data_IF_276398394162
#
_entry.id   IF_276398394162
#
_cell.length_a   1.000
_cell.length_b   1.000
_cell.length_c   1.000
_cell.angle_alpha   90.00
_cell.angle_beta   90.00
_cell.angle_gamma   90.00
#
_symmetry.space_group_name_H-M   'P 1'
#
loop_
_entity.id
_entity.type
_entity.pdbx_description
1 polymer ?
#
# COMPACT_ATOMS: atom_id res chain seq x y z
N UNK A 1 -11.97 -10.04 -6.75
CA UNK A 1 -11.60 -8.86 -6.51
C UNK A 1 -9.78 -8.57 -7.08
N UNK A 2 -8.83 -9.26 -6.49
CA UNK A 2 -7.79 -9.27 -7.26
C UNK A 2 -7.46 -8.96 -8.78
N UNK A 3 -7.93 -10.15 -9.25
CA UNK A 3 -8.09 -9.28 -11.10
C UNK A 3 -8.38 -8.14 -11.34
N UNK A 4 -9.65 -7.52 -11.05
CA UNK A 4 -10.22 -6.36 -11.30
C UNK A 4 -8.69 -5.09 -10.64
N UNK A 5 -8.20 -5.25 -9.30
CA UNK A 5 -7.38 -4.54 -8.97
C UNK A 5 -6.04 -3.99 -9.90
N UNK A 6 -5.51 -5.82 -10.14
CA UNK A 6 -4.55 -6.00 -11.30
C UNK A 6 -4.83 -5.01 -12.75
N UNK A 7 -6.06 -5.09 -13.12
CA UNK A 7 -6.59 -4.76 -14.16
C UNK A 7 -6.44 -3.07 -14.05
N UNK A 8 -7.58 -2.48 -12.88
CA UNK A 8 -7.00 -1.25 -12.56
C UNK A 8 -5.62 -0.61 -12.49
N UNK A 9 -4.30 -1.14 -11.70
CA UNK A 9 -3.30 -1.23 -11.78
C UNK A 9 -2.54 -0.76 -13.11
N UNK A 10 -2.47 -2.16 -14.11
CA UNK A 10 -2.09 -2.47 -14.81
C UNK A 10 -2.00 -1.46 -15.85
N UNK A 11 -3.62 -0.58 -16.03
CA UNK A 11 -3.96 -0.03 -16.79
C UNK A 11 -4.12 1.51 -16.42
N UNK A 12 -3.48 2.05 -15.69
CA UNK A 12 -3.12 3.00 -15.10
C UNK A 12 -5.19 3.89 -14.76
N UNK A 13 -5.79 2.95 -14.78
CA UNK A 13 -7.37 3.73 -14.08
C UNK A 13 -7.09 4.07 -12.91
N UNK A 14 -7.27 5.66 -12.80
CA UNK A 14 -7.78 6.20 -11.19
C UNK A 14 -8.99 5.72 -10.56
N UNK A 15 -8.61 6.04 -9.77
CA UNK A 15 -9.88 5.33 -8.57
C UNK A 15 -11.40 5.59 -9.65
N UNK A 16 -11.45 7.07 -9.84
CA UNK A 16 -12.68 7.83 -10.72
C UNK A 16 -12.73 6.66 -11.78
N UNK A 17 -11.71 6.77 -12.66
CA UNK A 17 -12.29 6.52 -14.17
C UNK A 17 -12.61 5.30 -13.71
N UNK A 18 -11.67 3.42 -13.25
CA UNK A 18 -12.33 2.54 -12.47
C UNK A 18 -13.70 2.56 -12.16
N UNK A 19 -14.19 3.28 -11.11
CA UNK A 19 -15.62 3.42 -11.15
C UNK A 19 -16.59 3.79 -11.64
N UNK A 20 -16.23 4.73 -12.86
CA UNK A 20 -17.48 5.16 -13.23
C UNK A 20 -17.49 3.82 -14.34
N UNK A 21 -16.45 3.55 -14.87
CA UNK A 21 -16.29 1.49 -16.07
C UNK A 21 -17.25 0.72 -15.49
N UNK A 22 -17.14 0.39 -13.98
CA UNK A 22 -17.37 -0.40 -13.12
C UNK A 22 -19.53 0.02 -13.15
N UNK A 23 -19.35 1.19 -12.90
CA UNK A 23 -21.05 1.83 -12.75
C UNK A 23 -21.61 1.35 -14.34
N UNK A 24 -20.97 1.92 -15.78
CA UNK A 24 -21.76 1.70 -16.57
C UNK A 24 -21.59 0.44 -16.98
N UNK A 25 -20.74 -0.09 -17.19
CA UNK A 25 -20.95 -1.83 -17.38
C UNK A 25 -21.87 -2.62 -16.32
N UNK A 26 -21.89 -2.40 -15.02
CA UNK A 26 -22.68 -3.43 -14.32
C UNK A 26 -24.22 -2.36 -14.49
N UNK A 27 -24.35 -1.25 -15.05
CA UNK A 27 -25.94 -0.73 -15.40
C UNK A 27 -26.34 -1.34 -16.97
N UNK A 28 -25.37 -1.55 -18.25
CA UNK A 28 -25.39 -1.99 -19.35
C UNK A 28 -25.61 -3.02 -19.46
N UNK A 29 -25.19 -3.96 -18.83
CA UNK A 29 -24.98 -5.53 -18.92
C UNK A 29 -26.11 -6.27 -17.57
N UNK A 30 -26.56 -5.20 -16.90
CA UNK A 30 -27.04 -5.84 -15.66
C UNK A 30 -26.91 -6.99 -14.37
N UNK A 31 -25.29 -7.35 -14.71
CA UNK A 31 -24.16 -8.10 -13.94
C UNK A 31 -23.10 -7.50 -13.43
N UNK A 32 -22.82 -7.46 -12.30
CA UNK A 32 -21.42 -7.75 -11.43
C UNK A 32 -20.18 -7.72 -12.06
N UNK A 33 -19.47 -7.81 -13.17
CA UNK A 33 -18.65 -8.24 -13.52
C UNK A 33 -17.40 -7.84 -13.06
N UNK A 34 -17.39 -6.43 -12.99
CA UNK A 34 -16.47 -6.14 -12.00
C UNK A 34 -16.14 -5.47 -10.61
N UNK A 35 -15.50 -5.71 -9.68
CA UNK A 35 -15.66 -5.74 -7.99
C UNK A 35 -15.33 -3.78 -7.63
N UNK A 36 -16.36 -3.97 -6.91
CA UNK A 36 -16.73 -2.54 -6.12
C UNK A 36 -14.95 -1.85 -5.80
N UNK A 37 -14.97 -0.62 -5.60
CA UNK A 37 -13.61 0.07 -5.00
C UNK A 37 -13.63 -0.80 -3.90
N UNK A 38 -13.89 -0.33 -2.97
CA UNK A 38 -14.39 -0.96 -1.59
C UNK A 38 -13.50 -2.31 -1.21
N UNK A 39 -13.57 -3.23 -2.09
CA UNK A 39 -13.19 -4.88 -2.22
C UNK A 39 -12.04 -4.51 -2.65
N UNK A 40 -11.75 -3.93 -3.52
CA UNK A 40 -10.59 -3.31 -4.41
C UNK A 40 -9.36 -2.61 -3.22
N UNK A 41 -9.47 -2.23 -2.51
CA UNK A 41 -9.11 -1.95 -1.66
C UNK A 41 -8.40 -2.70 -0.55
N UNK A 42 -9.60 -3.69 -0.06
CA UNK A 42 -9.03 -4.69 0.62
C UNK A 42 -8.66 -5.93 0.29
N UNK A 43 -8.40 -5.98 -1.34
CA UNK A 43 -7.86 -6.82 -1.78
C UNK A 43 -6.24 -6.21 -1.84
N UNK A 44 -5.94 -4.63 -2.11
CA UNK A 44 -4.50 -4.19 -1.80
C UNK A 44 -3.82 -4.10 -0.38
N UNK A 45 -4.60 -4.18 0.68
CA UNK A 45 -4.13 -4.27 1.64
C UNK A 45 -3.27 -5.63 1.80
N UNK A 46 -3.55 -6.18 1.11
CA UNK A 46 -2.81 -7.86 1.15
C UNK A 46 -1.17 -7.82 0.69
N UNK A 47 -0.86 -6.86 -0.50
CA UNK A 47 -0.46 -7.07 -1.32
C UNK A 47 0.74 -5.67 -0.69
N UNK A 48 0.02 -4.81 0.08
CA UNK A 48 0.93 -3.77 0.62
C UNK A 48 1.83 -3.98 1.77
N UNK A 49 3.30 -3.97 1.86
CA UNK A 49 3.93 -3.90 3.52
C UNK A 49 3.13 -3.59 4.52
N UNK A 50 3.29 -4.30 6.07
CA UNK A 50 2.99 -4.69 6.70
C UNK A 50 1.74 -5.44 7.11
N UNK A 51 1.52 -6.17 6.10
CA UNK A 51 0.26 -7.15 5.79
C UNK A 51 0.59 -8.44 6.83
N UNK A 52 1.86 -9.01 5.93
CA UNK A 52 2.36 -10.53 6.81
C UNK A 52 3.46 -10.65 8.29
N UNK A 53 3.25 -11.26 8.88
CA UNK A 53 4.24 -11.36 10.17
C UNK A 53 5.23 -11.92 9.88
N UNK A 54 6.13 -11.62 10.62
CA UNK A 54 7.45 -12.37 10.17
C UNK A 54 8.50 -11.96 11.65
N UNK A 55 9.68 -13.07 11.62
CA UNK A 55 10.59 -12.52 12.95
C UNK A 55 11.61 -12.58 12.07
N UNK A 56 12.67 -11.71 12.57
CA UNK A 56 13.90 -11.84 12.36
C UNK A 56 15.24 -12.56 13.69
N UNK A 57 15.97 -13.73 13.06
CA UNK A 57 16.45 -14.66 14.41
C UNK A 57 18.23 -13.93 13.99
N UNK A 58 18.85 -13.63 14.74
CA UNK A 58 18.55 -12.85 16.14
C UNK A 58 18.30 -11.35 15.29
N UNK A 59 17.38 -10.56 16.59
CA UNK A 59 16.16 -9.48 16.47
C UNK A 59 17.27 -8.49 16.00
N UNK A 60 17.06 -7.40 15.38
CA UNK A 60 17.79 -6.16 14.57
C UNK A 60 17.82 -5.86 14.81
N UNK A 61 19.16 -5.44 15.35
CA UNK A 61 19.72 -3.98 16.07
C UNK A 61 19.12 -2.44 15.89
N UNK A 62 18.43 -1.89 16.60
CA UNK A 62 17.74 -0.21 16.78
C UNK A 62 16.70 -0.49 15.30
N UNK A 63 16.16 -1.74 15.29
CA UNK A 63 14.58 -1.91 14.61
C UNK A 63 13.17 -2.39 15.68
N UNK A 64 12.65 -1.59 15.03
CA UNK A 64 11.48 -2.13 15.93
C UNK A 64 10.89 -3.67 15.40
N UNK A 65 10.37 -4.70 16.52
CA UNK A 65 9.63 -5.79 16.21
C UNK A 65 8.51 -5.88 15.20
N UNK A 66 7.94 -4.75 16.04
CA UNK A 66 6.90 -4.26 14.93
C UNK A 66 6.59 -4.73 13.38
N UNK A 67 5.50 -5.89 13.00
CA UNK A 67 5.96 -5.97 11.46
C UNK A 67 4.20 -5.31 11.35
N UNK A 68 3.26 -4.91 11.67
CA UNK A 68 2.04 -4.19 11.03
C UNK A 68 2.47 -2.85 10.61
N UNK A 69 3.57 -2.62 10.00
CA UNK A 69 3.93 -1.46 10.00
C UNK A 69 4.36 -1.08 7.97
N UNK A 70 3.21 0.16 7.92
CA UNK A 70 3.23 0.08 6.27
C UNK A 70 3.84 1.41 6.45
N UNK A 71 3.02 2.43 5.26
CA UNK A 71 3.83 3.92 5.10
C UNK A 71 4.29 4.24 6.24
N UNK A 72 5.52 5.41 6.67
CA UNK A 72 5.88 5.79 7.52
C UNK A 72 6.61 7.17 6.64
N UNK A 73 6.42 8.21 7.69
CA UNK A 73 7.32 9.43 7.56
C UNK A 73 8.64 9.13 7.09
N UNK A 74 8.93 9.78 6.35
CA UNK A 74 10.31 9.73 5.25
C UNK A 74 11.52 10.71 6.19
N UNK A 75 10.85 11.98 7.24
CA UNK A 75 11.62 12.52 8.50
C UNK A 75 12.23 11.95 9.37
N UNK A 76 11.05 10.60 9.57
CA UNK A 76 11.70 9.76 10.71
C UNK A 76 11.96 10.28 11.99
N UNK A 77 11.22 11.17 12.53
CA UNK A 77 11.32 11.88 13.63
C UNK A 77 11.88 13.24 13.94
N UNK A 78 12.92 13.73 12.50
CA UNK A 78 13.46 15.12 12.46
C UNK A 78 12.29 16.36 13.07
N UNK A 79 12.67 17.09 14.15
CA UNK A 79 12.28 18.17 14.72
C UNK A 79 12.00 18.97 13.57
N UNK A 80 10.71 19.64 13.95
CA UNK A 80 10.38 21.12 12.76
C UNK A 80 9.75 21.47 13.62
N UNK A 81 11.48 22.28 13.88
CA UNK A 81 11.46 23.88 15.06
C UNK A 81 12.03 25.03 13.83
N UNK A 82 11.15 26.22 14.51
CA UNK A 82 11.87 27.11 13.45
C UNK A 82 12.95 27.77 13.77
N UNK A 83 13.60 27.43 15.08
CA UNK A 83 15.01 27.13 15.50
C UNK A 83 16.17 26.40 15.11
N UNK A 84 15.51 25.07 14.59
CA UNK A 84 16.54 24.42 13.80
C UNK A 84 16.86 24.40 11.92
N UNK A 85 17.45 23.59 11.79
CA UNK A 85 17.46 23.64 10.32
C UNK A 85 16.37 23.50 9.31
N UNK A 86 16.19 24.57 8.59
CA UNK A 86 14.86 24.22 7.47
C UNK A 86 14.62 22.97 7.19
N UNK A 87 13.87 22.34 7.12
CA UNK A 87 13.35 21.39 6.32
C UNK A 87 11.76 21.51 5.80
N UNK A 88 12.45 21.64 4.27
CA UNK A 88 11.56 21.91 3.44
C UNK A 88 10.89 20.31 2.32
N UNK A 89 11.46 19.16 2.90
CA UNK A 89 11.03 17.82 1.75
C UNK A 89 10.00 17.39 2.83
N UNK A 90 9.63 16.66 1.73
CA UNK A 90 8.15 16.10 1.98
C UNK A 90 8.22 14.90 1.45
N UNK A 91 8.75 13.55 2.61
CA UNK A 91 9.06 12.28 2.03
C UNK A 91 8.06 11.21 2.76
N UNK A 92 7.83 10.18 2.02
CA UNK A 92 7.08 8.82 2.59
C UNK A 92 7.95 7.99 2.20
N UNK A 93 7.85 6.50 3.11
CA UNK A 93 8.83 5.60 2.71
C UNK A 93 8.06 4.60 3.63
N UNK A 94 8.37 3.42 3.20
CA UNK A 94 8.39 1.84 3.97
C UNK A 94 9.71 2.10 4.72
N UNK A 95 9.41 0.59 5.98
CA UNK A 95 10.56 0.01 6.75
C UNK A 95 10.65 -0.96 5.72
N UNK A 96 12.23 -0.82 5.96
CA UNK A 96 12.71 -1.42 4.45
C UNK A 96 12.68 -3.41 4.97
N UNK A 97 12.86 -3.77 5.95
CA UNK A 97 12.16 -4.78 6.38
C UNK A 97 10.89 -5.27 6.05
N UNK A 98 10.54 -4.71 6.30
CA UNK A 98 8.60 -4.85 5.95
C UNK A 98 8.40 -5.06 4.02
N UNK A 99 9.18 -3.92 3.66
CA UNK A 99 9.15 -3.94 2.33
C UNK A 99 9.61 -5.15 1.69
N UNK A 100 11.06 -5.58 1.74
CA UNK A 100 11.64 -7.05 1.81
C UNK A 100 10.61 -7.77 1.79
N UNK A 101 10.19 -8.12 3.28
CA UNK A 101 9.17 -9.42 2.94
C UNK A 101 7.86 -9.57 2.71
N UNK A 102 7.46 -8.25 2.24
CA UNK A 102 6.09 -7.75 1.23
C UNK A 102 6.74 -8.65 -0.03
N UNK A 103 7.19 -8.20 -0.90
CA UNK A 103 8.15 -8.50 -2.17
C UNK A 103 8.32 -9.68 -2.14
N UNK A 104 9.49 -10.15 -1.50
CA UNK A 104 9.31 -11.73 -1.03
C UNK A 104 8.22 -12.71 -0.98
N UNK A 105 7.05 -12.39 -0.55
CA UNK A 105 5.73 -13.25 -0.26
C UNK A 105 5.11 -13.02 -1.26
N UNK A 106 5.03 -11.69 -2.00
CA UNK A 106 4.52 -11.50 -3.45
C UNK A 106 5.29 -12.56 -4.65
N UNK A 107 6.08 -13.33 -4.68
CA UNK A 107 6.73 -13.89 -5.42
C UNK A 107 6.53 -15.42 -4.97
N UNK A 108 6.18 -15.36 -3.82
CA UNK A 108 5.46 -16.98 -3.11
C UNK A 108 4.52 -17.68 -4.10
#
# INVERSE_FOLDING_TARGET
PAVCLAIRINTFLSCSQYHKMYRTVKAVTGRQIFQPLHALRTAEKALLPGYHPFEWKPPLKNVSTNTEVGIIDGLSGLPLSIDDYPVDTIAKRFRYDTALVCALKDME
#
